data_IF_262710504443
#
_entry.id   IF_262710504443
#
_cell.length_a   1.000
_cell.length_b   1.000
_cell.length_c   1.000
_cell.angle_alpha   90.00
_cell.angle_beta   90.00
_cell.angle_gamma   90.00
#
_symmetry.space_group_name_H-M   'P 1'
#
loop_
_entity.id
_entity.type
_entity.pdbx_description
1 polymer ?
#
# COMPACT_ATOMS: atom_id res chain seq x y z
N UNK A 1 -5.33 -54.37 13.96
CA UNK A 1 -5.55 -52.98 14.32
C UNK A 1 -6.04 -52.51 13.38
N UNK A 2 -7.58 -52.08 13.51
CA UNK A 2 -8.32 -51.48 12.34
C UNK A 2 -7.78 -49.70 12.31
N UNK A 3 -8.26 -48.86 10.99
CA UNK A 3 -8.05 -47.67 10.80
C UNK A 3 -9.45 -47.51 10.86
N UNK A 4 -9.90 -46.07 11.80
CA UNK A 4 -11.04 -45.62 11.25
C UNK A 4 -11.24 -43.78 12.19
N UNK A 5 -11.96 -42.77 11.52
CA UNK A 5 -11.61 -41.90 10.90
C UNK A 5 -11.59 -40.32 11.09
N UNK A 6 -10.78 -39.34 10.56
CA UNK A 6 -11.01 -38.47 10.13
C UNK A 6 -11.39 -37.22 11.32
N UNK A 7 -10.95 -36.28 11.72
CA UNK A 7 -11.26 -34.93 12.04
C UNK A 7 -10.63 -33.95 11.20
N UNK A 8 -11.28 -33.00 10.20
CA UNK A 8 -10.86 -31.87 9.96
C UNK A 8 -10.33 -30.85 10.51
N UNK A 9 -8.79 -30.38 10.43
CA UNK A 9 -8.55 -29.24 11.03
C UNK A 9 -9.05 -27.93 10.96
N UNK A 10 -9.87 -27.49 11.88
CA UNK A 10 -10.55 -26.49 12.13
C UNK A 10 -10.09 -25.24 11.34
N UNK A 11 -10.61 -24.84 10.45
CA UNK A 11 -10.16 -23.37 9.65
C UNK A 11 -10.44 -22.27 10.55
N UNK A 12 -9.50 -22.08 10.85
CA UNK A 12 -9.30 -21.20 12.03
C UNK A 12 -10.03 -19.88 11.26
N UNK A 13 -11.04 -19.15 11.85
CA UNK A 13 -12.08 -18.27 11.84
C UNK A 13 -11.63 -16.77 10.72
N UNK A 14 -12.35 -16.68 9.51
CA UNK A 14 -11.83 -15.52 8.94
C UNK A 14 -13.16 -14.90 9.05
N UNK A 15 -13.78 -15.03 10.42
CA UNK A 15 -14.52 -13.99 11.06
C UNK A 15 -14.11 -12.64 11.49
N UNK A 16 -12.66 -12.67 12.12
CA UNK A 16 -12.11 -11.41 12.72
C UNK A 16 -11.35 -10.48 12.24
N UNK A 17 -11.33 -10.48 10.80
CA UNK A 17 -10.42 -9.19 9.79
C UNK A 17 -11.74 -8.05 9.71
N UNK A 18 -12.89 -7.87 10.29
CA UNK A 18 -14.05 -7.13 9.82
C UNK A 18 -14.37 -6.24 10.77
N UNK A 19 -13.81 -5.31 11.40
CA UNK A 19 -14.75 -4.29 12.05
C UNK A 19 -13.82 -3.30 13.05
N UNK A 20 -12.90 -2.70 12.75
CA UNK A 20 -12.59 -1.47 13.64
C UNK A 20 -13.55 -0.54 12.41
N UNK A 21 -14.64 -0.34 12.29
CA UNK A 21 -15.06 1.28 11.78
C UNK A 21 -15.31 2.20 13.07
N UNK A 22 -13.98 2.69 13.70
CA UNK A 22 -13.97 4.14 13.71
C UNK A 22 -13.05 4.81 13.68
N UNK A 23 -12.35 4.84 12.36
CA UNK A 23 -11.39 6.28 12.21
C UNK A 23 -12.36 6.85 10.81
N UNK A 24 -13.03 7.94 11.44
CA UNK A 24 -13.75 8.65 9.80
C UNK A 24 -12.65 9.41 9.84
N UNK A 25 -11.59 9.54 8.18
CA UNK A 25 -11.13 10.04 7.46
C UNK A 25 -11.67 9.00 6.23
N UNK A 26 -12.00 10.04 5.38
CA UNK A 26 -12.51 9.35 3.88
C UNK A 26 -10.96 8.85 3.31
N UNK A 27 -10.90 7.99 3.37
CA UNK A 27 -9.90 6.63 2.82
C UNK A 27 -9.94 6.86 1.59
N UNK A 28 -9.51 8.25 0.27
CA UNK A 28 -9.56 8.21 -0.49
C UNK A 28 -9.26 6.91 -1.16
N UNK A 29 -9.89 6.60 -2.62
CA UNK A 29 -9.96 5.53 -3.27
C UNK A 29 -8.49 5.11 -4.01
N UNK A 30 -7.17 4.35 -3.45
CA UNK A 30 -6.15 4.32 -3.88
C UNK A 30 -6.08 3.07 -4.67
N UNK A 31 -5.67 3.54 -5.75
CA UNK A 31 -5.21 2.78 -7.28
C UNK A 31 -3.65 2.45 -7.38
N UNK A 32 -3.46 1.06 -7.87
CA UNK A 32 -2.04 1.00 -7.78
C UNK A 32 -1.88 0.66 -8.65
N UNK A 33 -0.40 1.26 -8.81
CA UNK A 33 0.18 1.13 -10.68
C UNK A 33 1.56 0.71 -10.27
N UNK A 34 2.25 0.33 -11.15
CA UNK A 34 3.75 0.03 -11.31
C UNK A 34 4.79 0.45 -12.31
N UNK A 35 5.98 1.40 -11.56
CA UNK A 35 6.27 2.10 -12.67
C UNK A 35 7.50 1.78 -12.85
N UNK A 36 8.09 1.62 -14.32
CA UNK A 36 9.50 1.40 -14.37
C UNK A 36 10.44 2.76 -14.65
N UNK A 37 11.44 2.82 -13.75
CA UNK A 37 12.14 4.22 -14.06
C UNK A 37 13.75 4.14 -14.03
N UNK A 38 14.64 4.92 -14.96
CA UNK A 38 15.87 4.81 -14.34
C UNK A 38 16.34 4.72 -13.03
N UNK A 39 17.57 3.78 -12.86
CA UNK A 39 18.00 3.97 -11.79
C UNK A 39 18.79 5.27 -10.82
N UNK A 40 18.56 6.08 -11.72
CA UNK A 40 19.26 7.71 -11.48
C UNK A 40 18.04 7.82 -10.48
N UNK A 41 16.86 8.40 -11.60
CA UNK A 41 15.58 8.41 -10.65
C UNK A 41 15.04 7.98 -9.47
N UNK A 42 15.28 6.53 -9.39
CA UNK A 42 15.23 5.81 -7.88
C UNK A 42 15.62 6.11 -7.14
N UNK A 43 17.26 6.60 -7.24
CA UNK A 43 18.19 6.37 -6.38
C UNK A 43 17.76 8.53 -5.76
N UNK A 44 17.44 9.10 -6.36
CA UNK A 44 17.07 10.41 -6.35
C UNK A 44 15.53 10.67 -5.05
N UNK A 45 14.94 9.57 -6.01
CA UNK A 45 13.68 9.19 -4.85
C UNK A 45 14.24 9.04 -3.23
N UNK A 46 14.69 7.93 -3.23
CA UNK A 46 15.19 7.23 -2.36
C UNK A 46 15.59 8.31 -1.37
N UNK A 47 16.79 9.07 -1.67
CA UNK A 47 17.11 9.98 -0.81
C UNK A 47 16.37 10.67 -0.67
N UNK A 48 15.80 11.29 -1.05
CA UNK A 48 15.08 12.15 -0.73
C UNK A 48 13.64 12.11 0.23
N UNK A 49 13.19 10.45 -0.16
CA UNK A 49 12.47 10.56 1.13
C UNK A 49 13.19 9.86 2.58
N UNK A 50 14.33 9.79 2.75
CA UNK A 50 15.26 9.95 3.02
C UNK A 50 15.24 11.13 3.81
N UNK A 51 15.80 11.95 3.87
CA UNK A 51 15.79 13.72 4.04
C UNK A 51 14.61 13.76 4.38
N UNK A 52 13.79 13.71 4.03
CA UNK A 52 12.54 14.30 4.59
C UNK A 52 11.39 13.38 5.43
N UNK A 53 11.96 12.35 5.80
CA UNK A 53 11.42 11.04 6.93
C UNK A 53 10.20 10.79 6.22
N UNK A 54 10.35 10.47 4.92
CA UNK A 54 8.66 9.97 4.06
C UNK A 54 8.98 9.00 3.11
N UNK A 55 8.23 8.36 2.84
CA UNK A 55 7.94 7.81 1.73
C UNK A 55 8.15 7.41 0.49
N UNK A 56 9.05 6.52 -0.01
CA UNK A 56 9.07 7.30 -1.29
C UNK A 56 7.16 6.89 -2.36
N UNK A 57 6.64 6.69 -1.93
CA UNK A 57 5.11 6.49 -2.21
C UNK A 57 4.93 8.02 -2.18
N UNK A 58 4.83 8.26 -0.95
CA UNK A 58 4.02 10.33 -0.51
C UNK A 58 5.42 11.09 -1.48
N UNK A 59 6.46 10.93 -1.83
CA UNK A 59 7.47 11.94 -2.70
C UNK A 59 6.75 12.10 -3.92
N UNK A 60 6.69 10.66 -4.38
CA UNK A 60 5.66 10.34 -5.86
C UNK A 60 4.70 11.32 -5.61
N UNK A 61 3.61 10.62 -5.03
CA UNK A 61 2.15 11.15 -5.06
C UNK A 61 2.50 13.10 -5.38
N UNK A 62 3.20 13.30 -4.27
CA UNK A 62 3.35 14.67 -3.93
C UNK A 62 4.00 15.47 -5.29
N UNK A 63 4.84 14.77 -5.90
CA UNK A 63 5.61 15.13 -7.20
C UNK A 63 4.78 15.04 -8.80
N UNK A 64 4.05 14.04 -8.52
CA UNK A 64 2.55 13.51 -9.68
C UNK A 64 1.82 15.30 -9.46
N UNK A 65 1.10 15.03 -8.15
CA UNK A 65 -0.25 15.94 -7.52
C UNK A 65 0.96 17.49 -8.62
N UNK A 66 2.04 17.87 -7.63
CA UNK A 66 2.58 19.07 -8.57
C UNK A 66 2.61 19.24 -10.13
N UNK A 67 3.12 18.16 -10.35
CA UNK A 67 3.29 18.19 -11.68
C UNK A 67 1.84 18.55 -12.85
N UNK A 68 0.54 17.98 -12.01
CA UNK A 68 -0.34 17.90 -12.52
C UNK A 68 -1.17 19.34 -12.79
N UNK A 69 -1.42 19.66 -11.91
CA UNK A 69 -1.53 21.05 -11.32
C UNK A 69 -0.98 22.60 -12.10
N UNK A 70 0.67 22.19 -12.44
CA UNK A 70 1.48 23.00 -12.96
C UNK A 70 0.85 22.81 -14.37
N UNK A 71 0.49 21.83 -14.99
CA UNK A 71 -0.59 21.42 -16.35
C UNK A 71 -1.67 21.83 -16.41
N UNK A 72 -2.45 21.99 -15.61
CA UNK A 72 -3.48 22.55 -15.55
C UNK A 72 -3.85 23.96 -15.78
N UNK A 73 -2.98 24.53 -14.92
CA UNK A 73 -2.64 26.34 -15.39
C UNK A 73 -2.10 26.97 -16.62
#
# INVERSE_FOLDING_TARGET
MSLGPGKPHQRRSIVEAFVDTNSASKTEESTMFNVRMTTSVHRRLKLQAFKEHRTMKEIVEQSVVRYLNECED
#
